data_IF_903128225662
#
_entry.id   IF_903128225662
#
_cell.length_a   1.000
_cell.length_b   1.000
_cell.length_c   1.000
_cell.angle_alpha   90.00
_cell.angle_beta   90.00
_cell.angle_gamma   90.00
#
_symmetry.space_group_name_H-M   'P 1'
#
loop_
_entity.id
_entity.type
_entity.pdbx_description
1 polymer ?
#
# COMPACT_ATOMS: atom_id res chain seq x y z
N UNK A 1 3.22 -28.72 -11.86
CA UNK A 1 2.50 -27.55 -11.63
C UNK A 1 2.67 -27.40 -10.52
N UNK A 2 3.34 -25.91 -10.35
CA UNK A 2 4.24 -25.77 -8.91
C UNK A 2 2.93 -24.63 -7.95
N UNK A 3 2.51 -24.66 -7.39
CA UNK A 3 1.54 -24.03 -6.24
C UNK A 3 2.48 -22.89 -6.04
N UNK A 4 2.46 -21.66 -6.44
CA UNK A 4 3.10 -20.95 -5.90
C UNK A 4 2.44 -20.71 -4.38
N UNK A 5 3.34 -19.98 -3.72
CA UNK A 5 3.25 -19.62 -2.00
C UNK A 5 1.71 -18.90 -2.59
N UNK A 6 0.87 -18.91 -2.18
CA UNK A 6 -0.39 -18.19 -1.67
C UNK A 6 0.02 -17.37 -0.89
N UNK A 7 0.32 -15.87 -0.90
CA UNK A 7 0.45 -14.97 -0.28
C UNK A 7 -0.63 -15.21 0.55
N UNK A 8 -0.56 -15.13 2.17
CA UNK A 8 -1.80 -15.09 2.86
C UNK A 8 -2.65 -13.88 2.31
N UNK A 9 -4.25 -14.16 2.84
CA UNK A 9 -4.98 -13.74 1.59
C UNK A 9 -4.81 -12.03 2.75
N UNK A 10 -4.44 -11.18 2.23
CA UNK A 10 -4.70 -10.55 2.57
C UNK A 10 -5.75 -9.93 3.32
N UNK A 11 -5.70 -9.64 4.39
CA UNK A 11 -7.33 -9.37 5.60
C UNK A 11 -8.70 -8.84 4.34
N UNK A 12 -9.19 -9.79 4.12
CA UNK A 12 -10.66 -9.56 3.36
C UNK A 12 -11.53 -8.92 4.40
N UNK A 13 -11.18 -8.23 5.65
CA UNK A 13 -12.32 -7.12 6.44
C UNK A 13 -12.54 -6.70 5.48
N UNK A 14 -13.47 -6.59 4.25
CA UNK A 14 -14.29 -4.87 3.65
C UNK A 14 -14.08 -3.63 4.89
N UNK A 15 -13.52 -2.89 4.37
CA UNK A 15 -13.58 -1.50 5.03
C UNK A 15 -14.50 -1.44 5.73
N UNK A 16 -14.88 -0.71 6.87
CA UNK A 16 -16.04 -0.28 7.42
C UNK A 16 -16.70 0.69 6.44
N UNK A 17 -18.14 0.59 6.44
CA UNK A 17 -18.66 1.59 5.23
C UNK A 17 -18.52 2.55 5.80
N UNK A 18 -18.75 4.01 5.02
CA UNK A 18 -18.07 5.19 6.04
C UNK A 18 -19.30 5.76 6.20
N UNK A 19 -19.37 6.82 7.66
CA UNK A 19 -20.52 7.48 8.36
C UNK A 19 -21.65 7.65 7.33
N UNK A 20 -22.60 7.50 8.25
CA UNK A 20 -23.98 7.92 7.42
C UNK A 20 -24.05 10.00 7.88
N UNK A 21 -23.60 10.26 8.63
CA UNK A 21 -23.47 11.48 9.61
C UNK A 21 -22.14 12.43 8.99
N UNK A 22 -22.74 13.95 8.73
CA UNK A 22 -21.13 14.98 8.30
C UNK A 22 -20.23 14.53 9.24
N UNK A 23 -20.94 14.48 10.42
CA UNK A 23 -19.34 14.98 11.99
C UNK A 23 -18.83 13.47 11.70
N UNK A 24 -19.53 12.30 11.31
CA UNK A 24 -19.16 11.24 11.46
C UNK A 24 -17.93 11.34 10.80
N UNK A 25 -17.73 11.67 9.31
CA UNK A 25 -17.62 11.78 8.43
C UNK A 25 -16.24 12.75 8.02
N UNK A 26 -16.32 13.52 8.69
CA UNK A 26 -15.45 14.91 9.39
C UNK A 26 -14.36 13.91 10.17
N UNK A 27 -14.67 13.63 10.94
CA UNK A 27 -13.50 12.83 12.04
C UNK A 27 -13.19 12.16 11.60
N UNK A 28 -13.65 10.77 10.22
CA UNK A 28 -13.00 9.70 9.71
C UNK A 28 -12.03 10.68 8.73
N UNK A 29 -12.31 11.36 8.20
CA UNK A 29 -11.38 12.04 7.24
C UNK A 29 -10.12 12.38 8.13
N UNK A 30 -10.25 13.51 9.13
CA UNK A 30 -9.15 13.71 9.98
C UNK A 30 -8.24 12.66 10.28
N UNK A 31 -9.00 11.25 10.90
CA UNK A 31 -8.23 10.89 11.28
C UNK A 31 -7.46 9.87 9.77
N UNK A 32 -7.97 9.75 9.17
CA UNK A 32 -7.33 9.12 7.42
C UNK A 32 -6.24 10.51 6.85
N UNK A 33 -6.25 11.56 7.19
CA UNK A 33 -5.20 12.42 7.09
C UNK A 33 -3.94 12.83 7.86
N UNK A 34 -4.78 12.65 9.25
CA UNK A 34 -2.97 12.45 9.98
C UNK A 34 -2.09 11.53 10.02
N UNK A 35 -3.04 9.95 9.46
CA UNK A 35 -2.34 8.88 9.00
C UNK A 35 -1.96 9.11 7.57
N UNK A 36 -2.24 10.04 7.16
CA UNK A 36 -1.69 10.09 5.25
C UNK A 36 -0.26 10.99 5.93
N UNK A 37 -0.05 11.90 6.20
CA UNK A 37 0.75 13.28 6.65
C UNK A 37 1.55 12.22 7.61
N UNK A 38 1.86 11.36 8.12
CA UNK A 38 2.41 10.32 9.07
C UNK A 38 3.56 9.55 7.65
N UNK A 39 2.70 8.82 6.42
CA UNK A 39 3.00 8.04 5.76
C UNK A 39 3.99 9.32 4.48
N UNK A 40 3.29 10.23 4.47
CA UNK A 40 3.97 11.16 3.67
C UNK A 40 5.66 11.79 3.84
N UNK A 41 5.93 11.49 5.16
CA UNK A 41 7.43 11.57 5.38
C UNK A 41 8.05 10.66 5.28
N UNK A 42 7.82 9.52 5.26
CA UNK A 42 8.12 8.07 4.87
C UNK A 42 8.71 7.70 3.69
N UNK A 43 7.32 8.47 2.90
CA UNK A 43 7.72 7.68 1.37
C UNK A 43 8.24 8.11 0.30
N UNK A 44 9.07 9.09 0.37
CA UNK A 44 10.16 9.48 -0.17
C UNK A 44 11.22 8.98 0.02
N UNK A 45 11.67 8.33 1.01
CA UNK A 45 12.43 7.16 1.52
C UNK A 45 12.14 5.48 1.54
N UNK A 46 10.93 5.33 1.16
CA UNK A 46 10.25 3.81 1.20
C UNK A 46 10.36 3.93 -0.49
N UNK A 47 9.90 4.79 -1.63
CA UNK A 47 9.99 5.07 -3.01
C UNK A 47 11.65 4.92 -3.06
N UNK A 48 12.59 5.70 -2.40
CA UNK A 48 13.97 5.21 -2.90
C UNK A 48 14.54 3.93 -2.61
N UNK A 49 14.21 3.58 -1.55
CA UNK A 49 14.14 2.14 -1.06
C UNK A 49 13.55 0.87 -1.79
N UNK A 50 12.27 1.25 -2.60
CA UNK A 50 11.94 0.33 -3.71
C UNK A 50 12.62 0.48 -5.03
N UNK A 51 12.95 1.93 -5.22
CA UNK A 51 14.31 1.98 -6.70
C UNK A 51 15.46 1.03 -6.34
N UNK A 52 16.17 1.00 -5.20
CA UNK A 52 17.35 0.52 -5.14
C UNK A 52 17.20 -1.21 -4.79
N UNK A 53 15.90 -1.58 -4.17
CA UNK A 53 15.76 -3.21 -3.82
C UNK A 53 15.22 -3.82 -5.14
N UNK A 54 14.55 -3.75 -6.28
CA UNK A 54 13.67 -3.92 -6.74
C UNK A 54 14.37 -5.05 -7.55
N UNK A 55 15.66 -3.82 -8.73
CA UNK A 55 16.24 -4.70 -9.60
C UNK A 55 17.06 -5.64 -8.95
N UNK A 56 17.64 -5.67 -7.89
CA UNK A 56 18.13 -6.97 -6.79
C UNK A 56 17.78 -7.95 -6.79
N UNK A 57 16.27 -7.77 -6.77
CA UNK A 57 15.98 -9.11 -6.48
C UNK A 57 15.29 -9.67 -8.05
N UNK A 58 14.66 -8.92 -8.74
CA UNK A 58 14.88 -9.12 -10.53
C UNK A 58 15.69 -10.10 -10.54
N UNK A 59 17.56 -8.89 -10.41
CA UNK A 59 18.05 -10.18 -10.94
C UNK A 59 18.54 -11.54 -9.79
N UNK A 60 18.22 -11.83 -8.80
CA UNK A 60 17.89 -13.04 -8.07
C UNK A 60 16.84 -13.87 -8.31
N UNK A 61 16.06 -13.51 -8.65
CA UNK A 61 14.71 -14.27 -8.71
C UNK A 61 15.26 -14.61 -10.60
N UNK A 62 16.09 -14.00 -11.81
CA UNK A 62 16.34 -14.81 -12.89
C UNK A 62 17.35 -15.73 -12.69
N UNK A 63 18.25 -15.88 -11.54
CA UNK A 63 19.24 -16.38 -11.17
C UNK A 63 18.27 -17.57 -10.26
N UNK A 64 17.80 -17.49 -9.42
CA UNK A 64 16.91 -18.50 -8.89
C UNK A 64 15.93 -19.27 -10.30
N UNK A 65 15.78 -18.93 -11.61
CA UNK A 65 14.57 -19.42 -12.35
C UNK A 65 16.08 -20.58 -13.27
N UNK A 66 17.12 -19.77 -13.87
CA UNK A 66 18.39 -20.47 -14.50
C UNK A 66 18.75 -21.89 -13.19
N UNK A 67 18.52 -21.49 -12.27
CA UNK A 67 18.58 -23.11 -11.44
C UNK A 67 18.00 -23.69 -11.28
N UNK A 68 16.37 -24.05 -12.41
CA UNK A 68 15.37 -24.30 -12.31
C UNK A 68 14.52 -24.24 -11.38
N UNK A 69 14.12 -22.96 -10.75
CA UNK A 69 13.60 -22.26 -9.78
C UNK A 69 13.76 -23.20 -8.31
N UNK A 70 12.57 -22.53 -7.40
CA UNK A 70 12.79 -22.94 -5.97
C UNK A 70 12.04 -24.32 -5.59
N UNK A 71 11.74 -25.20 -6.78
CA UNK A 71 11.54 -26.50 -6.81
C UNK A 71 13.19 -27.57 -6.92
N UNK A 72 14.13 -26.89 -7.09
CA UNK A 72 15.38 -27.71 -7.28
C UNK A 72 16.46 -26.98 -5.66
N UNK A 73 16.68 -27.95 -5.57
CA UNK A 73 18.47 -27.95 -4.56
C UNK A 73 18.66 -26.55 -4.35
N UNK A 74 19.26 -26.88 -6.06
CA UNK A 74 20.50 -25.42 -6.41
C UNK A 74 19.17 -23.93 -6.34
N UNK A 75 17.93 -23.93 -6.60
CA UNK A 75 17.62 -22.69 -6.64
C UNK A 75 16.65 -22.59 -5.16
N UNK A 76 16.64 -23.56 -4.21
CA UNK A 76 16.12 -23.56 -2.83
C UNK A 76 17.24 -22.31 -2.35
N UNK A 77 18.31 -23.37 -2.57
CA UNK A 77 19.76 -22.69 -1.91
C UNK A 77 19.92 -21.27 -1.67
N UNK A 78 19.74 -20.74 -3.63
CA UNK A 78 19.75 -19.33 -3.94
C UNK A 78 18.70 -18.60 -3.33
N UNK A 79 17.57 -18.89 -3.36
CA UNK A 79 16.50 -18.20 -2.09
C UNK A 79 17.36 -18.32 -0.74
N UNK A 80 17.17 -19.10 -0.29
CA UNK A 80 17.42 -19.21 1.22
C UNK A 80 18.63 -17.41 1.33
N UNK A 81 19.67 -18.11 0.89
CA UNK A 81 21.10 -17.09 0.32
C UNK A 81 20.39 -15.20 0.70
N UNK A 82 19.28 -15.67 -0.49
CA UNK A 82 18.57 -14.25 -0.42
C UNK A 82 17.31 -13.46 0.13
N UNK A 83 16.92 -14.43 1.26
CA UNK A 83 16.11 -14.48 1.82
C UNK A 83 16.00 -13.01 2.48
N UNK A 84 16.77 -12.52 2.88
CA UNK A 84 16.86 -10.98 3.85
C UNK A 84 16.45 -9.73 2.64
N UNK A 85 17.01 -10.00 1.49
CA UNK A 85 16.52 -8.84 0.52
C UNK A 85 15.24 -9.16 -0.45
N UNK A 86 14.48 -10.50 -0.10
CA UNK A 86 13.32 -10.76 -0.60
C UNK A 86 12.43 -9.80 0.54
N UNK A 87 12.58 -10.57 1.84
CA UNK A 87 11.98 -10.05 2.81
C UNK A 87 11.93 -8.18 3.06
N UNK A 88 13.19 -7.81 3.22
CA UNK A 88 13.33 -6.29 2.69
C UNK A 88 12.31 -5.60 2.01
N UNK A 89 12.57 -6.65 0.71
CA UNK A 89 11.55 -5.54 -0.49
C UNK A 89 9.77 -6.26 -0.79
N UNK A 90 9.50 -7.28 0.16
CA UNK A 90 8.16 -7.47 0.29
C UNK A 90 7.77 -6.33 1.54
N UNK A 91 8.62 -6.03 2.64
CA UNK A 91 8.45 -5.11 3.65
C UNK A 91 7.84 -3.62 2.97
N UNK A 92 8.96 -3.06 2.36
CA UNK A 92 8.92 -1.93 1.39
C UNK A 92 7.73 -1.88 -0.05
N UNK A 93 7.24 -3.04 -0.47
CA UNK A 93 5.97 -2.74 -0.88
C UNK A 93 4.80 -3.09 -0.27
N UNK A 94 4.74 -3.87 0.76
CA UNK A 94 3.56 -3.46 1.53
C UNK A 94 3.35 -2.13 2.15
N UNK A 95 4.78 -1.58 2.43
CA UNK A 95 4.31 -0.44 2.89
C UNK A 95 3.51 0.73 1.86
N UNK A 96 4.31 0.75 0.79
CA UNK A 96 3.69 1.63 -0.40
C UNK A 96 2.01 0.91 -0.21
N UNK A 97 1.80 -0.08 -0.07
CA UNK A 97 0.10 -0.77 -0.74
C UNK A 97 -0.55 0.11 0.11
N UNK A 98 -0.40 0.08 1.94
CA UNK A 98 -0.85 0.50 3.03
C UNK A 98 -1.05 1.99 2.21
N UNK A 99 0.11 2.77 2.07
CA UNK A 99 -0.36 4.16 1.72
C UNK A 99 -1.51 3.92 0.63
N UNK A 100 -1.29 3.50 -0.54
CA UNK A 100 -2.24 3.50 -1.21
C UNK A 100 -3.22 3.08 -1.01
N UNK A 101 -3.91 2.21 -0.24
CA UNK A 101 -4.82 1.62 0.57
C UNK A 101 -5.59 3.12 1.00
N UNK A 102 -4.76 3.89 2.22
CA UNK A 102 -4.89 5.11 3.12
C UNK A 102 -5.61 6.14 1.81
N UNK A 103 -4.97 6.13 1.02
CA UNK A 103 -4.93 7.52 0.00
C UNK A 103 -6.72 6.93 -1.15
N UNK A 104 -6.37 5.36 -1.34
CA UNK A 104 -8.03 5.19 -1.82
C UNK A 104 -9.39 5.20 -1.05
N UNK A 105 -8.87 4.94 0.22
CA UNK A 105 -10.24 5.04 1.09
C UNK A 105 -10.08 6.86 1.39
N UNK A 106 -9.63 7.80 1.60
CA UNK A 106 -9.24 9.16 1.28
C UNK A 106 -10.30 9.68 0.53
N UNK A 107 -10.25 9.33 -0.77
CA UNK A 107 -10.83 9.38 -1.61
C UNK A 107 -12.04 9.23 -2.00
N UNK A 108 -12.42 8.00 -1.51
CA UNK A 108 -13.79 7.17 -1.32
C UNK A 108 -14.65 8.00 -0.80
N UNK A 109 -13.96 8.41 0.82
CA UNK A 109 -14.71 9.25 1.45
C UNK A 109 -14.98 10.62 0.94
N UNK A 110 -13.70 11.07 0.32
CA UNK A 110 -14.09 12.68 -0.38
C UNK A 110 -15.11 12.58 -1.36
N UNK A 111 -15.33 11.32 -2.12
CA UNK A 111 -16.99 11.01 -3.20
C UNK A 111 -17.97 11.13 -2.15
N UNK A 112 -17.94 9.96 -1.16
CA UNK A 112 -18.94 9.72 -0.44
C UNK A 112 -19.57 11.21 0.57
N UNK A 113 -18.73 12.23 0.50
CA UNK A 113 -19.61 13.40 1.46
C UNK A 113 -20.26 13.92 0.52
N UNK A 114 -19.50 13.90 -1.46
CA UNK A 114 -20.06 14.88 -2.12
C UNK A 114 -21.37 14.37 -2.93
N UNK A 115 -21.12 13.19 -2.87
CA UNK A 115 -22.52 12.71 -3.26
C UNK A 115 -24.02 13.10 -2.47
N UNK A 116 -23.34 13.30 -1.02
CA UNK A 116 -24.39 13.00 -0.11
C UNK A 116 -24.47 14.41 0.78
N UNK A 117 -24.21 15.37 -0.50
CA UNK A 117 -24.32 16.79 0.44
C UNK A 117 -23.44 17.42 1.77
N UNK A 118 -22.45 16.45 1.55
CA UNK A 118 -22.38 16.55 3.33
C UNK A 118 -20.94 17.67 3.36
N UNK A 119 -20.71 17.93 1.97
CA UNK A 119 -19.69 19.17 1.95
C UNK A 119 -20.02 20.58 2.32
N UNK A 120 -19.39 21.44 3.48
CA UNK A 120 -19.92 22.86 3.32
C UNK A 120 -19.53 23.65 1.76
N UNK A 121 -20.53 24.42 1.57
CA UNK A 121 -20.31 24.87 0.77
C UNK A 121 -18.98 26.04 1.26
N UNK A 122 -18.46 26.68 0.54
CA UNK A 122 -17.22 27.49 0.73
C UNK A 122 -16.10 27.08 1.34
N UNK A 123 -15.50 25.65 1.21
CA UNK A 123 -14.54 25.37 1.67
C UNK A 123 -13.43 25.08 0.28
N UNK A 124 -13.55 25.81 -0.43
CA UNK A 124 -12.21 25.91 -1.34
C UNK A 124 -10.83 26.64 -0.84
N UNK A 125 -10.67 26.17 0.17
CA UNK A 125 -9.04 26.17 0.37
C UNK A 125 -8.32 25.08 0.05
N UNK A 126 -7.71 25.26 -1.08
CA UNK A 126 -6.31 24.24 -1.34
C UNK A 126 -6.17 23.19 0.25
N UNK A 127 -6.17 23.30 1.15
CA UNK A 127 -6.38 22.61 2.38
C UNK A 127 -7.24 22.18 3.15
N UNK A 128 -8.72 22.16 2.19
CA UNK A 128 -9.45 21.34 2.70
C UNK A 128 -10.20 20.44 2.22
N UNK A 129 -10.71 19.17 3.13
CA UNK A 129 -11.76 18.25 2.59
C UNK A 129 -12.69 18.38 2.22
N UNK A 130 -13.56 18.12 1.01
CA UNK A 130 -12.81 16.56 0.55
C UNK A 130 -11.65 16.75 -0.64
N UNK A 131 -10.83 15.82 -0.75
CA UNK A 131 -9.37 16.54 -1.60
C UNK A 131 -10.45 16.73 -3.06
N UNK A 132 -9.78 17.60 -3.78
CA UNK A 132 -9.60 17.69 -5.13
C UNK A 132 -8.39 17.29 -5.65
N UNK A 133 -8.51 15.71 -5.95
CA UNK A 133 -7.48 14.70 -6.14
C UNK A 133 -8.16 14.75 -7.96
#
# INVERSE_FOLDING_TARGET
MASFMKAPPLSLTPDPPFPASTTGCWRLGGELYHEFGRYERVLTDLLRARAQITPKVQEKLADIEAKGGPGTEAGRKAQLENASLFVKNYRVNDKLAEYGRLRDRLRALSMHMRTKGMVRRGGNDLNTFPLEL
#
